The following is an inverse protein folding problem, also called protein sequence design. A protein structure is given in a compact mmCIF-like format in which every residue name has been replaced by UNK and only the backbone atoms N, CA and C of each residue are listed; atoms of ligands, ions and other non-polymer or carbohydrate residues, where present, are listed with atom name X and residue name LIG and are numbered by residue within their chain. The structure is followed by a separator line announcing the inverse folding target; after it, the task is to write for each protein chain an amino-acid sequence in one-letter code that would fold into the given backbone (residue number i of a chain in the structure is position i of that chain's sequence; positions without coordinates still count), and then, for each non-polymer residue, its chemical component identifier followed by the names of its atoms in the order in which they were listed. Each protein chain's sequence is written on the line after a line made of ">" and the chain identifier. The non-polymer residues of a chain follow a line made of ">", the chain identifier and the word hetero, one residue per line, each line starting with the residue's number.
data_IF_545624742570
#
_entry.id   IF_545624742570
#
_cell.length_a   1.000
_cell.length_b   1.000
_cell.length_c   1.000
_cell.angle_alpha   90.00
_cell.angle_beta   90.00
_cell.angle_gamma   90.00
#
_symmetry.space_group_name_H-M   'P 1'
#
loop_
_entity.id
_entity.type
_entity.pdbx_description
1 polymer ?
#
# COMPACT_ATOMS: atom_id res chain seq x y z
N UNK A 1 -53.16 34.46 -49.43
CA UNK A 1 -53.69 33.82 -48.11
C UNK A 1 -53.06 32.37 -47.98
N UNK A 2 -51.84 32.24 -48.24
CA UNK A 2 -50.65 31.01 -48.24
C UNK A 2 -49.06 30.87 -47.79
N UNK A 3 -49.20 32.54 -46.81
CA UNK A 3 -47.86 33.05 -45.82
C UNK A 3 -47.94 32.64 -44.26
N UNK A 4 -48.98 31.93 -44.00
CA UNK A 4 -49.48 32.08 -42.73
C UNK A 4 -48.78 30.08 -42.05
N UNK A 5 -48.72 29.52 -42.45
CA UNK A 5 -47.95 28.31 -42.03
C UNK A 5 -46.90 27.88 -41.57
N UNK A 6 -46.38 28.46 -41.59
CA UNK A 6 -44.85 29.07 -40.75
C UNK A 6 -44.68 29.17 -40.14
N UNK A 7 -45.64 28.97 -39.13
CA UNK A 7 -45.22 28.96 -37.12
C UNK A 7 -45.51 28.07 -35.97
N UNK A 8 -45.41 26.82 -36.47
CA UNK A 8 -45.29 25.85 -35.18
C UNK A 8 -44.98 24.74 -35.27
N UNK A 9 -43.28 24.76 -35.08
CA UNK A 9 -42.46 23.64 -35.33
C UNK A 9 -41.30 23.77 -34.40
N UNK A 10 -41.26 25.05 -33.72
CA UNK A 10 -40.11 25.30 -32.41
C UNK A 10 -40.45 25.66 -31.42
N UNK A 11 -40.79 24.04 -30.84
CA UNK A 11 -40.73 23.73 -29.09
C UNK A 11 -40.43 21.95 -28.39
N UNK A 12 -39.15 21.71 -28.36
CA UNK A 12 -38.82 20.36 -27.83
C UNK A 12 -37.49 20.45 -27.42
N UNK A 13 -36.58 21.62 -27.22
CA UNK A 13 -35.81 20.92 -26.68
C UNK A 13 -35.06 21.04 -25.42
N UNK A 14 -35.45 19.76 -24.72
CA UNK A 14 -35.59 19.36 -23.78
C UNK A 14 -34.11 18.81 -23.18
N UNK A 15 -33.47 19.75 -22.16
CA UNK A 15 -31.99 19.34 -22.19
C UNK A 15 -31.59 17.72 -21.32
N UNK A 16 -31.57 16.35 -22.29
CA UNK A 16 -31.05 15.61 -21.57
C UNK A 16 -29.69 15.39 -22.24
N UNK A 17 -29.17 16.42 -22.39
CA UNK A 17 -27.83 16.21 -23.62
C UNK A 17 -26.73 15.82 -22.51
N UNK A 18 -26.97 15.80 -21.35
CA UNK A 18 -25.71 15.42 -20.26
C UNK A 18 -25.34 13.84 -20.21
N UNK A 19 -26.39 13.22 -19.90
CA UNK A 19 -26.70 12.08 -19.48
C UNK A 19 -26.30 10.94 -21.13
N UNK A 20 -27.12 11.08 -22.10
CA UNK A 20 -27.09 10.18 -22.85
C UNK A 20 -25.54 10.34 -23.77
N UNK A 21 -25.00 11.83 -23.56
CA UNK A 21 -23.64 11.51 -24.68
C UNK A 21 -22.28 10.79 -23.71
N UNK A 22 -22.71 11.48 -22.28
CA UNK A 22 -21.35 10.29 -21.13
C UNK A 22 -22.14 8.72 -21.52
N UNK A 23 -22.98 8.45 -21.30
CA UNK A 23 -23.51 7.01 -21.78
C UNK A 23 -23.60 6.41 -23.07
N UNK A 24 -23.16 7.35 -23.98
CA UNK A 24 -23.02 6.85 -25.50
C UNK A 24 -21.41 6.43 -25.54
N UNK A 25 -20.43 8.21 -25.39
CA UNK A 25 -19.44 8.07 -25.60
C UNK A 25 -18.87 6.13 -24.46
N UNK A 26 -19.07 6.56 -23.29
CA UNK A 26 -18.77 5.62 -22.55
C UNK A 26 -19.49 4.18 -23.23
N UNK A 27 -20.36 4.04 -23.35
CA UNK A 27 -20.81 2.53 -24.60
C UNK A 27 -19.85 2.48 -25.89
N UNK A 28 -18.88 3.11 -26.73
CA UNK A 28 -18.56 3.35 -27.42
C UNK A 28 -17.66 3.08 -27.09
N UNK A 29 -16.72 3.53 -25.74
CA UNK A 29 -15.44 3.12 -25.26
C UNK A 29 -15.54 1.75 -24.96
N UNK A 30 -16.35 1.05 -24.30
CA UNK A 30 -16.21 -0.34 -23.55
C UNK A 30 -16.94 -1.11 -24.70
N UNK A 31 -17.49 -0.72 -25.71
CA UNK A 31 -17.87 -1.97 -26.92
C UNK A 31 -17.12 -2.01 -27.74
N UNK A 32 -15.35 -1.10 -28.41
CA UNK A 32 -14.30 -1.84 -28.96
C UNK A 32 -13.92 -3.14 -27.88
N UNK A 33 -13.47 -4.01 -28.74
CA UNK A 33 -12.70 -5.28 -28.14
C UNK A 33 -11.62 -4.73 -27.42
N UNK A 34 -10.51 -3.79 -27.91
CA UNK A 34 -9.56 -3.52 -27.40
C UNK A 34 -9.43 -2.53 -25.90
N UNK A 35 -10.46 -1.47 -25.87
CA UNK A 35 -10.68 -1.06 -24.88
C UNK A 35 -11.38 -2.09 -23.40
N UNK A 36 -12.48 -2.60 -24.00
CA UNK A 36 -12.82 -3.56 -22.94
C UNK A 36 -10.97 -4.67 -22.34
N UNK A 37 -10.70 -5.04 -23.47
CA UNK A 37 -9.37 -5.57 -22.93
C UNK A 37 -8.84 -4.71 -21.92
N UNK A 38 -8.53 -3.54 -22.45
CA UNK A 38 -7.91 -1.77 -21.43
C UNK A 38 -8.37 -2.21 -19.76
N UNK A 39 -9.88 -2.37 -19.86
CA UNK A 39 -10.75 -1.74 -18.94
C UNK A 39 -10.30 -3.32 -17.97
N UNK A 40 -10.00 -4.37 -18.24
CA UNK A 40 -10.14 -5.67 -18.00
C UNK A 40 -8.35 -5.81 -16.95
N UNK A 41 -7.88 -5.02 -17.40
CA UNK A 41 -6.37 -4.90 -17.38
C UNK A 41 -6.42 -3.65 -16.10
N UNK A 42 -6.75 -3.11 -16.58
CA UNK A 42 -6.98 -1.42 -15.11
C UNK A 42 -7.76 -2.34 -14.26
N UNK A 43 -8.92 -2.70 -14.02
CA UNK A 43 -9.26 -3.53 -12.88
C UNK A 43 -8.57 -4.83 -12.42
N UNK A 44 -7.68 -5.21 -12.92
CA UNK A 44 -6.70 -6.49 -12.82
C UNK A 44 -5.91 -5.99 -11.59
N UNK A 45 -5.16 -4.83 -12.56
CA UNK A 45 -3.83 -4.39 -11.73
C UNK A 45 -4.64 -3.20 -10.62
N UNK A 46 -5.57 -2.98 -10.62
CA UNK A 46 -6.43 -2.69 -9.40
C UNK A 46 -6.81 -3.18 -8.28
N UNK A 47 -6.75 -4.24 -8.76
CA UNK A 47 -7.50 -5.91 -8.05
C UNK A 47 -6.24 -6.17 -7.31
N UNK A 48 -5.29 -5.97 -8.17
CA UNK A 48 -4.13 -6.42 -7.80
C UNK A 48 -3.22 -6.09 -6.66
N UNK A 49 -2.84 -4.19 -6.69
CA UNK A 49 -2.31 -3.64 -6.08
C UNK A 49 -3.19 -3.37 -4.56
N UNK A 50 -4.90 -3.45 -5.08
CA UNK A 50 -5.60 -3.44 -3.58
C UNK A 50 -5.50 -4.82 -3.11
N UNK A 51 -5.05 -5.81 -3.24
CA UNK A 51 -5.21 -6.92 -2.79
C UNK A 51 -3.61 -7.60 -2.35
N UNK A 52 -1.96 -6.71 -2.99
CA UNK A 52 -1.38 -6.35 -2.71
C UNK A 52 -0.51 -5.90 -1.18
N UNK A 53 -1.62 -5.24 -1.06
CA UNK A 53 -1.61 -3.89 0.10
C UNK A 53 -1.90 -4.77 1.48
N UNK A 54 -1.25 -6.08 1.74
CA UNK A 54 -1.27 -6.57 2.91
C UNK A 54 -1.12 -5.77 3.91
N UNK A 55 -2.15 -5.64 5.08
CA UNK A 55 -1.89 -4.56 6.13
C UNK A 55 -0.43 -4.97 6.43
N UNK A 56 -0.13 -3.67 7.03
CA UNK A 56 1.17 -4.09 7.89
C UNK A 56 1.37 -4.64 8.93
N UNK A 57 1.98 -6.37 9.00
CA UNK A 57 1.67 -6.65 9.97
C UNK A 57 2.20 -6.28 10.87
N UNK A 58 1.31 -6.29 11.67
CA UNK A 58 0.71 -5.63 12.64
C UNK A 58 2.11 -5.94 13.78
N UNK A 59 2.84 -4.79 13.74
CA UNK A 59 4.52 -4.82 14.62
C UNK A 59 3.93 -5.18 15.87
N UNK A 60 4.31 -6.25 16.49
CA UNK A 60 4.08 -6.13 17.95
C UNK A 60 4.11 -5.05 18.79
N UNK A 61 3.53 -4.88 19.77
CA UNK A 61 3.85 -3.20 20.61
C UNK A 61 5.28 -3.38 21.00
N UNK A 62 5.77 -2.06 20.67
CA UNK A 62 7.63 -1.96 20.43
C UNK A 62 7.53 -2.52 22.02
N UNK A 63 8.60 -3.54 21.94
CA UNK A 63 8.81 -4.06 23.46
C UNK A 63 9.29 -2.86 23.86
N UNK A 64 9.27 -2.64 25.45
CA UNK A 64 9.51 -1.58 26.57
C UNK A 64 10.87 -1.61 26.07
N UNK A 65 10.78 -0.01 26.16
CA UNK A 65 12.43 0.74 25.54
C UNK A 65 13.22 0.73 27.10
N UNK A 66 13.82 -0.52 26.68
CA UNK A 66 15.10 -0.54 27.38
C UNK A 66 16.08 0.66 27.94
N UNK A 67 16.24 0.79 29.07
CA UNK A 67 17.43 2.03 29.16
C UNK A 67 18.32 2.01 27.83
N UNK A 68 18.76 3.20 27.39
CA UNK A 68 19.80 3.34 26.67
C UNK A 68 20.74 2.67 27.46
N UNK A 69 21.75 1.93 26.89
CA UNK A 69 22.59 1.31 27.67
C UNK A 69 24.19 2.11 26.73
N UNK A 70 23.99 3.56 27.17
CA UNK A 70 25.13 4.59 26.60
C UNK A 70 26.95 3.91 27.69
N UNK A 71 27.04 2.97 27.34
CA UNK A 71 28.36 2.82 28.16
C UNK A 71 29.17 2.00 26.72
N UNK A 72 30.86 2.41 27.39
CA UNK A 72 31.69 1.54 26.50
C UNK A 72 32.09 -0.17 26.70
N UNK A 73 31.52 -0.82 26.10
CA UNK A 73 31.55 -2.53 26.05
C UNK A 73 32.52 -2.70 25.45
N UNK A 74 33.42 -3.43 26.54
CA UNK A 74 34.73 -4.39 25.97
C UNK A 74 33.78 -5.75 25.57
N UNK A 75 34.92 -6.12 24.57
CA UNK A 75 34.27 -7.49 23.72
C UNK A 75 34.19 -8.55 24.60
N UNK A 76 34.53 -8.49 25.67
CA UNK A 76 33.86 -9.68 26.85
C UNK A 76 32.61 -9.42 26.91
N UNK A 77 32.29 -7.84 27.27
CA UNK A 77 31.29 -7.31 28.26
C UNK A 77 29.81 -8.20 26.84
N UNK A 78 30.67 -7.24 25.80
CA UNK A 78 29.43 -7.48 24.49
C UNK A 78 28.83 -9.00 24.21
N UNK A 79 29.49 -9.72 24.36
CA UNK A 79 29.87 -11.21 24.14
C UNK A 79 28.44 -11.78 24.75
N UNK A 80 28.55 -11.39 26.32
CA UNK A 80 27.41 -11.43 26.82
C UNK A 80 26.07 -11.28 26.60
N UNK A 81 26.13 -10.70 25.55
CA UNK A 81 24.51 -9.98 25.44
C UNK A 81 24.26 -10.82 23.33
N UNK A 82 24.05 -12.25 23.12
CA UNK A 82 23.86 -13.20 22.39
C UNK A 82 22.50 -13.42 21.92
N UNK A 83 21.45 -12.97 22.99
CA UNK A 83 20.29 -13.14 23.30
C UNK A 83 19.88 -14.88 23.93
N UNK A 84 20.98 -15.40 24.66
CA UNK A 84 20.70 -16.79 25.55
C UNK A 84 20.34 -16.34 26.88
N UNK A 85 21.14 -15.18 27.40
CA UNK A 85 20.75 -14.54 28.52
C UNK A 85 19.09 -14.88 29.09
N UNK A 86 18.75 -14.64 30.49
CA UNK A 86 17.47 -14.29 30.90
C UNK A 86 16.62 -12.97 30.18
N UNK A 87 17.48 -11.94 29.80
CA UNK A 87 17.18 -11.06 29.35
C UNK A 87 16.41 -10.83 28.26
N UNK A 88 17.45 -12.31 27.11
CA UNK A 88 17.00 -12.22 25.71
C UNK A 88 17.49 -10.87 24.94
N UNK A 89 18.28 -10.18 25.36
CA UNK A 89 18.79 -9.13 24.88
C UNK A 89 20.07 -9.57 23.68
N UNK A 90 19.87 -9.25 22.61
CA UNK A 90 21.43 -9.03 21.77
C UNK A 90 21.76 -7.81 21.33
N UNK A 91 23.01 -7.76 21.32
CA UNK A 91 23.91 -6.38 21.20
C UNK A 91 24.65 -6.57 20.26
N UNK A 92 24.75 -5.88 18.94
CA UNK A 92 25.75 -6.11 17.83
C UNK A 92 26.57 -4.97 18.02
N UNK A 93 27.98 -5.13 18.01
CA UNK A 93 28.89 -3.98 17.50
C UNK A 93 28.73 -3.81 15.83
N UNK A 94 28.90 -2.66 15.26
CA UNK A 94 29.86 -2.29 14.05
C UNK A 94 30.23 -1.28 13.64
N UNK A 95 31.23 -1.49 13.20
CA UNK A 95 31.94 0.12 13.15
C UNK A 95 32.33 0.73 14.41
N UNK A 96 32.34 0.03 15.80
CA UNK A 96 32.90 0.20 17.14
C UNK A 96 31.69 0.87 17.70
N UNK A 97 30.55 0.66 17.30
CA UNK A 97 29.12 1.50 17.78
C UNK A 97 28.47 -0.08 18.07
N UNK A 98 27.73 -0.34 19.10
CA UNK A 98 26.91 -0.86 19.55
C UNK A 98 25.76 -0.50 19.35
N UNK A 99 24.73 -1.53 19.31
CA UNK A 99 23.33 -1.17 18.71
C UNK A 99 22.73 -2.41 19.22
N UNK A 100 21.46 -1.83 19.86
CA UNK A 100 20.48 -3.29 20.13
C UNK A 100 19.38 -3.81 18.99
N UNK A 101 19.58 -5.06 18.79
CA UNK A 101 19.11 -5.65 18.30
C UNK A 101 17.78 -6.91 18.71
N UNK A 102 17.69 -6.63 19.65
CA UNK A 102 16.89 -7.42 20.03
C UNK A 102 15.35 -7.72 19.61
N UNK A 103 14.88 -6.91 19.03
CA UNK A 103 13.94 -6.58 17.49
C UNK A 103 14.08 -7.83 16.44
N UNK A 104 15.48 -8.08 16.09
CA UNK A 104 15.87 -9.14 15.25
C UNK A 104 16.40 -10.71 15.99
N UNK A 105 15.75 -10.52 16.95
CA UNK A 105 16.70 -11.92 17.67
C UNK A 105 16.73 -12.87 16.44
N UNK A 106 15.33 -13.10 15.86
CA UNK A 106 15.45 -14.58 15.22
C UNK A 106 16.53 -14.49 13.71
N UNK A 107 17.19 -13.09 13.59
CA UNK A 107 18.25 -12.93 12.38
C UNK A 107 19.46 -12.88 13.37
N UNK A 108 19.73 -12.47 14.07
CA UNK A 108 20.89 -12.12 15.00
C UNK A 108 21.08 -12.98 16.24
N UNK A 109 20.18 -13.71 16.76
CA UNK A 109 20.29 -14.94 17.83
C UNK A 109 20.94 -15.97 17.40
N UNK A 110 21.08 -17.01 18.11
CA UNK A 110 21.61 -18.35 18.23
C UNK A 110 20.54 -19.21 16.97
N UNK A 111 21.05 -19.67 16.35
CA UNK A 111 20.44 -20.38 15.41
C UNK A 111 19.77 -21.71 15.88
N UNK A 112 18.08 -21.99 16.37
CA UNK A 112 17.32 -23.03 17.09
C UNK A 112 17.93 -24.48 16.16
N UNK A 113 19.21 -24.96 16.35
CA UNK A 113 19.01 -26.88 15.54
C UNK A 113 17.92 -27.69 15.85
#
# INVERSE_FOLDING_TARGET
>A
MQDEQQQQQDRGEGATVGGSLLSDIVYEIVSSPLNLALVCIISFLLYKISKTRQPPATLPPPPPELPRLRRDFTLAELKQYDGTQPDGRVLTAVNGNVYDVTKGKAFYGPVKS
#
